data_IF_483239782649
#
_entry.id   IF_483239782649
#
_cell.length_a   1.000
_cell.length_b   1.000
_cell.length_c   1.000
_cell.angle_alpha   90.00
_cell.angle_beta   90.00
_cell.angle_gamma   90.00
#
_symmetry.space_group_name_H-M   'P 1'
#
loop_
_entity.id
_entity.type
_entity.pdbx_description
1 polymer ?
#
# COMPACT_ATOMS: atom_id res chain seq x y z
N UNK A 1 -7.99 -8.80 -0.11
CA UNK A 1 -7.50 -7.58 -1.41
C UNK A 1 -6.37 -8.46 -2.35
N UNK A 2 -5.14 -9.67 -1.79
CA UNK A 2 -5.05 -10.15 -2.70
C UNK A 2 -5.76 -11.12 -3.62
N UNK A 3 -6.81 -11.67 -3.40
CA UNK A 3 -7.59 -12.37 -3.68
C UNK A 3 -8.60 -11.84 -4.92
N UNK A 4 -8.93 -10.49 -4.68
CA UNK A 4 -9.49 -9.19 -5.59
C UNK A 4 -8.53 -9.00 -6.24
N UNK A 5 -7.15 -8.75 -6.59
CA UNK A 5 -6.62 -8.09 -7.19
C UNK A 5 -6.36 -9.74 -7.98
N UNK A 6 -6.30 -10.47 -7.43
CA UNK A 6 -5.79 -11.26 -8.72
C UNK A 6 -7.08 -11.97 -9.65
N UNK A 7 -8.13 -11.84 -9.02
CA UNK A 7 -9.67 -11.88 -9.65
C UNK A 7 -9.54 -11.07 -10.37
N UNK A 8 -9.45 -9.25 -11.01
CA UNK A 8 -9.25 -8.57 -11.34
C UNK A 8 -8.21 -8.75 -12.28
N UNK A 9 -7.15 -8.86 -12.28
CA UNK A 9 -5.76 -9.50 -12.89
C UNK A 9 -5.89 -10.54 -14.13
N UNK A 10 -6.73 -11.40 -13.64
CA UNK A 10 -7.18 -12.71 -14.58
C UNK A 10 -8.26 -12.50 -15.38
N UNK A 11 -9.42 -11.38 -15.03
CA UNK A 11 -10.44 -11.38 -16.05
C UNK A 11 -9.96 -9.85 -17.04
N UNK A 12 -9.02 -9.43 -16.73
CA UNK A 12 -8.37 -8.44 -17.81
C UNK A 12 -7.31 -9.37 -18.68
N UNK A 13 -6.65 -10.19 -17.88
CA UNK A 13 -5.62 -10.63 -19.00
C UNK A 13 -6.33 -11.93 -20.01
N UNK A 14 -7.60 -12.13 -19.53
CA UNK A 14 -8.33 -13.08 -20.75
C UNK A 14 -8.78 -13.00 -21.26
N UNK A 15 -9.06 -11.34 -21.32
CA UNK A 15 -10.04 -10.72 -22.89
C UNK A 15 -8.63 -10.13 -23.32
N UNK A 16 -7.56 -10.00 -23.34
CA UNK A 16 -6.97 -9.56 -24.08
C UNK A 16 -6.12 -10.64 -25.37
N UNK A 17 -5.60 -9.98 -25.92
CA UNK A 17 -4.48 -10.67 -26.83
C UNK A 17 -3.39 -11.38 -26.56
N UNK A 18 -3.08 -12.03 -26.80
CA UNK A 18 -1.49 -12.75 -25.96
C UNK A 18 -0.38 -11.87 -25.85
N UNK A 19 -0.17 -10.96 -27.37
CA UNK A 19 0.79 -9.90 -27.30
C UNK A 19 1.09 -8.93 -26.32
N UNK A 20 -0.22 -8.55 -26.20
CA UNK A 20 -0.40 -7.23 -25.33
C UNK A 20 -0.58 -7.53 -23.67
N UNK A 21 -0.99 -8.91 -23.59
CA UNK A 21 -0.93 -9.53 -21.74
C UNK A 21 0.80 -9.79 -22.09
N UNK A 22 1.13 -10.61 -22.71
CA UNK A 22 2.58 -11.00 -22.34
C UNK A 22 3.61 -9.62 -22.24
N UNK A 23 3.34 -8.80 -23.31
CA UNK A 23 4.25 -7.38 -23.30
C UNK A 23 4.27 -6.62 -21.77
N UNK A 24 3.24 -6.82 -21.32
CA UNK A 24 2.68 -6.23 -19.78
C UNK A 24 2.83 -6.88 -18.88
N UNK A 25 2.92 -7.72 -19.09
CA UNK A 25 3.20 -8.89 -17.88
C UNK A 25 4.86 -9.03 -17.90
N UNK A 26 5.67 -8.97 -18.80
CA UNK A 26 7.19 -8.94 -19.09
C UNK A 26 7.08 -7.85 -18.13
N UNK A 27 7.03 -6.43 -18.94
CA UNK A 27 7.47 -4.91 -17.98
C UNK A 27 6.86 -5.29 -16.57
N UNK A 28 6.02 -5.49 -16.18
CA UNK A 28 5.54 -5.91 -14.73
C UNK A 28 6.46 -6.75 -13.93
N UNK A 29 6.74 -7.86 -14.45
CA UNK A 29 7.45 -8.75 -13.92
C UNK A 29 9.32 -7.97 -13.97
N UNK A 30 9.36 -7.09 -14.72
CA UNK A 30 11.04 -6.42 -14.94
C UNK A 30 10.60 -5.34 -13.80
N UNK A 31 10.01 -4.34 -13.79
CA UNK A 31 9.16 -3.39 -12.55
C UNK A 31 9.52 -4.39 -10.97
N UNK A 32 8.49 -5.54 -10.54
CA UNK A 32 8.76 -6.10 -9.31
C UNK A 32 10.10 -6.67 -9.25
N UNK A 33 11.16 -7.51 -10.37
CA UNK A 33 12.33 -7.75 -10.05
C UNK A 33 13.25 -7.09 -9.86
N UNK A 34 13.06 -5.83 -10.68
CA UNK A 34 13.89 -4.60 -10.35
C UNK A 34 13.96 -3.97 -9.23
N UNK A 35 12.65 -3.86 -8.22
CA UNK A 35 12.57 -3.18 -6.74
C UNK A 35 13.38 -4.15 -6.03
N UNK A 36 12.51 -5.50 -6.41
CA UNK A 36 13.22 -6.99 -5.58
C UNK A 36 14.67 -7.08 -4.82
N UNK A 37 15.19 -6.79 -6.41
CA UNK A 37 16.87 -7.21 -6.51
C UNK A 37 17.41 -5.77 -6.09
N UNK A 38 16.69 -4.57 -5.94
CA UNK A 38 17.36 -3.08 -5.45
C UNK A 38 17.28 -3.35 -3.95
N UNK A 39 16.08 -3.96 -3.28
CA UNK A 39 15.80 -4.06 -1.94
C UNK A 39 16.82 -4.80 -1.56
N UNK A 40 16.80 -6.19 -1.98
CA UNK A 40 18.02 -7.26 -1.31
C UNK A 40 19.65 -6.68 -1.32
N UNK A 41 19.79 -5.85 -2.51
CA UNK A 41 21.27 -5.37 -2.14
C UNK A 41 21.22 -3.99 -1.20
N UNK A 42 20.01 -3.73 -1.07
CA UNK A 42 20.08 -2.29 0.33
C UNK A 42 19.88 -2.95 1.17
N UNK A 43 19.28 -3.92 1.34
CA UNK A 43 19.35 -4.47 3.30
C UNK A 43 20.78 -5.62 3.64
N UNK A 44 20.96 -6.19 1.75
CA UNK A 44 22.65 -6.64 2.42
C UNK A 44 23.91 -5.72 3.10
N UNK A 45 23.59 -4.69 2.59
CA UNK A 45 24.51 -3.42 2.79
C UNK A 45 24.20 -3.00 4.02
N UNK A 46 22.89 -2.35 4.36
CA UNK A 46 22.77 -2.47 5.69
C UNK A 46 23.17 -3.25 6.62
N UNK A 47 22.85 -4.69 6.82
CA UNK A 47 23.64 -5.40 7.59
C UNK A 47 25.23 -6.18 7.32
N UNK A 48 25.93 -5.45 6.53
CA UNK A 48 27.50 -5.47 6.62
C UNK A 48 28.06 -4.48 7.84
N UNK A 49 27.38 -3.15 7.76
CA UNK A 49 27.74 -2.52 9.23
C UNK A 49 26.99 -2.53 9.98
N UNK A 50 25.61 -2.89 11.08
CA UNK A 50 25.29 -3.23 11.68
C UNK A 50 23.82 -3.92 11.27
N UNK A 51 24.24 -5.30 11.92
CA UNK A 51 22.42 -5.80 12.50
C UNK A 51 22.51 -7.52 12.09
N UNK A 52 22.00 -8.23 12.73
CA UNK A 52 21.63 -9.84 13.25
C UNK A 52 22.21 -10.80 12.08
N UNK A 53 22.52 -10.10 10.80
CA UNK A 53 22.46 -10.84 9.65
C UNK A 53 24.09 -10.61 9.10
N UNK A 54 25.20 -10.15 9.87
CA UNK A 54 26.59 -9.81 9.08
C UNK A 54 27.35 -10.43 8.93
N UNK A 55 27.01 -12.54 9.54
CA UNK A 55 27.19 -13.20 9.01
C UNK A 55 26.97 -13.48 7.62
N UNK A 56 25.80 -13.40 7.19
CA UNK A 56 25.38 -13.86 6.00
C UNK A 56 25.91 -12.29 4.58
N UNK A 57 26.04 -11.05 5.28
CA UNK A 57 26.52 -10.33 4.53
C UNK A 57 28.14 -10.56 4.23
N UNK A 58 28.94 -10.82 4.92
CA UNK A 58 30.25 -11.01 5.05
C UNK A 58 30.69 -12.02 4.42
N UNK A 59 29.99 -13.25 4.63
CA UNK A 59 30.80 -14.50 3.82
C UNK A 59 30.03 -14.47 2.49
N UNK A 60 30.61 -14.80 1.25
CA UNK A 60 30.14 -14.67 0.11
C UNK A 60 29.47 -16.16 -0.17
N UNK A 61 29.42 -17.25 0.22
CA UNK A 61 28.75 -18.31 0.15
C UNK A 61 27.26 -17.83 0.87
N UNK A 62 27.13 -17.02 1.96
CA UNK A 62 26.34 -17.55 2.78
C UNK A 62 25.21 -16.13 1.97
N UNK A 63 25.82 -15.10 1.28
CA UNK A 63 25.44 -14.16 0.90
C UNK A 63 24.65 -14.67 -0.17
N UNK A 64 25.36 -15.21 -1.09
CA UNK A 64 24.58 -16.43 -2.51
C UNK A 64 22.96 -16.72 -1.97
N UNK A 65 23.49 -17.22 -0.82
CA UNK A 65 22.37 -18.37 0.07
C UNK A 65 20.76 -17.74 -0.16
N UNK A 66 21.85 -16.83 0.62
CA UNK A 66 20.35 -15.32 1.01
C UNK A 66 19.96 -15.04 -0.26
N UNK A 67 20.73 -14.76 -1.70
CA UNK A 67 20.27 -14.04 -2.36
C UNK A 67 18.98 -14.91 -3.42
N UNK A 68 19.71 -16.03 -4.07
CA UNK A 68 19.17 -17.43 -4.01
C UNK A 68 17.64 -17.55 -3.35
N UNK A 69 17.96 -17.27 -2.50
CA UNK A 69 16.34 -17.50 -1.51
C UNK A 69 15.28 -17.10 -1.80
N UNK A 70 16.01 -15.67 -1.46
CA UNK A 70 14.78 -14.16 -1.91
C UNK A 70 14.80 -14.27 -2.88
N UNK A 71 14.77 -14.34 -4.00
CA UNK A 71 14.89 -14.42 -5.40
C UNK A 71 14.26 -15.33 -5.72
N UNK A 72 14.21 -16.73 -5.43
CA UNK A 72 13.21 -18.10 -5.43
C UNK A 72 12.18 -17.73 -4.81
N UNK A 73 11.76 -17.40 -3.58
CA UNK A 73 10.49 -17.02 -3.06
C UNK A 73 9.59 -15.82 -3.70
N UNK A 74 10.51 -14.66 -4.22
CA UNK A 74 9.56 -13.74 -5.31
C UNK A 74 9.32 -14.36 -6.26
N UNK A 75 9.95 -15.17 -7.13
CA UNK A 75 9.87 -16.29 -8.28
C UNK A 75 8.24 -16.95 -8.08
N UNK A 76 8.49 -17.83 -6.72
CA UNK A 76 7.22 -18.62 -6.47
C UNK A 76 6.30 -18.16 -6.20
N UNK A 77 6.16 -17.13 -5.42
CA UNK A 77 4.83 -16.25 -5.31
C UNK A 77 4.16 -15.50 -6.60
N UNK A 78 5.06 -15.33 -7.69
CA UNK A 78 4.93 -14.44 -9.22
C UNK A 78 4.37 -15.61 -10.07
N UNK A 79 4.72 -16.68 -10.10
CA UNK A 79 4.48 -17.76 -10.45
C UNK A 79 3.31 -18.24 -10.15
N UNK A 80 2.77 -18.14 -9.12
CA UNK A 80 1.64 -19.10 -8.23
C UNK A 80 0.83 -17.86 -8.74
N UNK A 81 1.11 -16.58 -8.96
CA UNK A 81 0.04 -15.77 -9.11
C UNK A 81 -0.41 -15.72 -10.86
N UNK A 82 0.79 -15.89 -11.41
CA UNK A 82 0.62 -15.92 -13.03
C UNK A 82 -0.44 -17.18 -13.58
N UNK A 83 -0.14 -18.57 -12.74
CA UNK A 83 -0.88 -19.83 -13.08
C UNK A 83 -2.24 -19.54 -12.62
N UNK A 84 -2.40 -18.71 -11.54
CA UNK A 84 -3.65 -18.66 -11.37
C UNK A 84 -4.33 -17.38 -12.20
N UNK A 85 -4.16 -16.24 -12.67
CA UNK A 85 -4.36 -15.79 -13.75
C UNK A 85 -4.69 -16.53 -15.21
N UNK A 86 -2.82 -16.40 -15.85
CA UNK A 86 -3.30 -16.78 -17.17
C UNK A 86 -1.62 -18.05 -17.62
N UNK A 87 -1.97 -19.05 -17.34
CA UNK A 87 -0.83 -20.04 -17.39
C UNK A 87 0.13 -19.37 -18.68
N UNK A 88 -0.23 -19.16 -19.56
CA UNK A 88 0.19 -18.95 -21.37
C UNK A 88 1.42 -17.88 -21.04
N UNK A 89 1.63 -16.84 -19.64
CA UNK A 89 1.96 -15.81 -19.60
C UNK A 89 3.50 -16.23 -19.09
N UNK A 90 3.15 -17.40 -17.71
CA UNK A 90 4.53 -17.68 -17.55
C UNK A 90 5.80 -17.53 -18.26
N UNK A 91 5.69 -18.06 -19.50
CA UNK A 91 6.96 -17.66 -20.50
C UNK A 91 7.45 -16.20 -20.44
N UNK A 92 6.62 -15.33 -19.88
CA UNK A 92 6.96 -14.04 -20.61
C UNK A 92 7.11 -13.13 -19.04
N UNK A 93 6.55 -13.56 -17.81
CA UNK A 93 6.73 -13.00 -16.47
C UNK A 93 8.21 -13.27 -15.64
N UNK A 94 8.72 -14.92 -15.92
CA UNK A 94 9.80 -15.41 -15.54
C UNK A 94 11.19 -15.07 -16.23
N UNK A 95 11.34 -14.37 -17.02
CA UNK A 95 12.55 -13.93 -17.79
C UNK A 95 12.03 -12.32 -17.34
N UNK A 96 11.27 -11.80 -17.69
CA UNK A 96 11.36 -10.26 -16.79
C UNK A 96 11.80 -9.95 -15.66
N UNK A 97 11.33 -10.94 -14.46
CA UNK A 97 11.48 -11.01 -13.24
C UNK A 97 12.99 -11.39 -12.82
N UNK A 98 13.78 -12.20 -13.95
CA UNK A 98 14.78 -12.45 -13.52
C UNK A 98 15.91 -11.42 -14.31
N UNK A 99 15.69 -10.71 -15.37
CA UNK A 99 16.13 -9.49 -15.77
C UNK A 99 16.11 -8.41 -14.95
N UNK A 100 14.98 -8.03 -14.36
CA UNK A 100 14.57 -6.72 -13.23
C UNK A 100 15.40 -7.12 -12.30
N UNK A 101 15.26 -8.38 -11.61
CA UNK A 101 15.88 -8.71 -10.61
C UNK A 101 17.88 -8.72 -10.64
N UNK A 102 18.11 -9.10 -11.69
CA UNK A 102 19.53 -9.23 -11.66
C UNK A 102 19.90 -7.63 -12.04
N UNK A 103 19.47 -6.96 -12.56
CA UNK A 103 19.64 -5.22 -12.94
C UNK A 103 19.71 -4.87 -11.78
N UNK A 104 18.53 -4.36 -11.50
CA UNK A 104 18.35 -3.90 -9.86
C UNK A 104 19.43 -4.20 -8.68
N UNK A 105 19.79 -5.73 -8.67
CA UNK A 105 20.72 -6.15 -7.89
C UNK A 105 22.20 -5.16 -8.08
N UNK A 106 22.66 -5.53 -9.17
CA UNK A 106 24.00 -4.40 -9.90
C UNK A 106 23.85 -3.34 -9.55
N UNK A 107 22.50 -2.77 -10.14
CA UNK A 107 22.34 -1.08 -9.80
C UNK A 107 22.06 -1.09 -8.58
N UNK A 108 22.09 -1.80 -7.31
CA UNK A 108 21.61 -1.35 -5.91
C UNK A 108 22.65 -1.72 -5.26
N UNK A 109 23.86 -2.23 -5.92
CA UNK A 109 25.46 -2.29 -5.29
C UNK A 109 26.50 -0.61 -5.60
N UNK A 110 25.99 -0.03 -6.70
CA UNK A 110 26.55 0.87 -7.35
C UNK A 110 26.31 2.52 -6.56
N UNK A 111 26.79 2.85 -5.64
CA UNK A 111 26.45 4.41 -5.05
C UNK A 111 26.38 5.18 -6.59
N UNK A 112 25.33 5.40 -6.72
CA UNK A 112 24.53 6.22 -7.89
C UNK A 112 25.23 7.46 -7.42
N UNK A 113 26.47 8.10 -7.33
CA UNK A 113 26.68 9.63 -6.78
C UNK A 113 25.35 10.61 -7.87
N UNK A 114 24.67 11.13 -7.44
CA UNK A 114 23.47 12.34 -7.88
C UNK A 114 22.42 11.53 -7.59
N UNK A 115 21.98 9.76 -7.56
CA UNK A 115 20.55 9.51 -7.47
C UNK A 115 20.11 8.89 -5.73
N UNK A 116 21.22 8.88 -4.86
CA UNK A 116 21.22 8.57 -3.87
C UNK A 116 20.66 10.10 -2.74
N UNK A 117 21.09 11.44 -2.98
CA UNK A 117 20.53 12.50 -2.59
C UNK A 117 19.07 12.56 -2.88
N UNK A 118 18.82 12.34 -4.10
CA UNK A 118 17.78 12.39 -5.12
C UNK A 118 16.63 11.24 -4.65
N UNK A 119 16.96 10.09 -3.79
CA UNK A 119 15.61 9.19 -3.45
C UNK A 119 14.78 9.08 -1.95
N UNK A 120 16.01 9.99 -1.02
CA UNK A 120 15.49 10.67 0.24
C UNK A 120 14.68 11.81 -0.34
N UNK A 121 15.26 12.41 -1.34
CA UNK A 121 14.52 13.65 -2.01
C UNK A 121 13.40 13.43 -2.65
N UNK A 122 12.93 12.94 -3.54
CA UNK A 122 12.02 12.30 -4.22
C UNK A 122 10.67 11.59 -3.22
N UNK A 123 11.62 10.59 -2.60
CA UNK A 123 10.56 9.82 -1.50
C UNK A 123 9.77 11.07 -0.79
N UNK A 124 11.13 11.85 0.13
CA UNK A 124 10.53 13.04 0.73
C UNK A 124 9.29 13.96 -0.33
N UNK A 125 9.79 14.48 -1.00
CA UNK A 125 9.07 15.34 -2.50
C UNK A 125 7.57 14.59 -2.66
N UNK A 126 7.78 13.30 -3.19
CA UNK A 126 6.44 12.77 -3.25
C UNK A 126 5.70 13.13 -2.02
N UNK A 127 6.14 12.17 -0.74
CA UNK A 127 5.72 12.30 0.30
C UNK A 127 4.98 13.95 0.79
N UNK A 128 5.54 14.93 0.48
CA UNK A 128 5.50 15.95 0.76
C UNK A 128 4.36 16.65 0.07
N UNK A 129 4.29 15.98 -1.28
CA UNK A 129 3.01 16.51 -2.62
C UNK A 129 2.19 15.95 -1.97
N UNK A 130 2.00 14.23 -1.60
CA UNK A 130 1.15 13.67 -1.24
C UNK A 130 0.09 13.95 0.05
N UNK A 131 0.79 14.67 0.96
CA UNK A 131 0.56 14.86 2.06
C UNK A 131 -0.28 16.66 1.45
N UNK A 132 0.21 17.12 0.28
CA UNK A 132 -0.67 18.33 0.49
C UNK A 132 -2.56 18.06 -0.08
N UNK A 133 -3.19 18.80 0.49
CA UNK A 133 -4.48 18.94 0.37
C UNK A 133 -4.90 18.46 -1.06
N UNK A 134 -4.08 19.05 -1.88
CA UNK A 134 -4.42 19.23 -3.76
C UNK A 134 -4.21 17.26 -4.14
N UNK A 135 -3.44 16.64 -3.54
CA UNK A 135 -3.59 15.17 -3.78
C UNK A 135 -4.45 14.93 -4.07
N UNK A 136 -5.62 14.83 -3.17
CA UNK A 136 -7.17 14.39 -3.33
C UNK A 136 -7.78 14.64 -3.94
N UNK A 137 -7.39 15.82 -4.47
CA UNK A 137 -8.44 16.48 -5.55
C UNK A 137 -7.59 15.33 -6.65
N UNK A 138 -6.28 15.56 -6.81
CA UNK A 138 -5.63 14.79 -8.12
C UNK A 138 -5.73 13.44 -7.75
N UNK A 139 -6.15 12.32 -7.17
CA UNK A 139 -6.82 11.16 -6.59
C UNK A 139 -7.86 11.13 -7.21
N UNK A 140 -8.71 12.35 -6.91
CA UNK A 140 -10.01 12.31 -6.94
C UNK A 140 -10.69 11.53 -8.77
N UNK A 141 -9.41 13.38 -8.88
CA UNK A 141 -9.59 13.35 -10.61
C UNK A 141 -9.14 11.63 -11.77
N UNK A 142 -7.83 11.49 -10.62
CA UNK A 142 -7.66 9.91 -11.50
C UNK A 142 -8.42 8.65 -11.96
N UNK A 143 -9.28 8.53 -10.28
CA UNK A 143 -10.52 7.55 -10.30
C UNK A 143 -11.68 7.79 -10.79
N UNK A 144 -11.88 9.38 -11.02
CA UNK A 144 -13.10 9.41 -12.02
C UNK A 144 -12.80 9.20 -13.50
N UNK A 145 -11.73 9.61 -14.29
CA UNK A 145 -10.95 9.67 -14.82
C UNK A 145 -10.98 8.18 -15.34
N UNK A 146 -10.36 7.37 -14.45
CA UNK A 146 -10.53 5.68 -14.75
C UNK A 146 -11.68 5.61 -14.72
N UNK A 147 -13.06 5.77 -14.21
CA UNK A 147 -14.02 5.49 -14.09
C UNK A 147 -14.85 5.49 -15.43
N UNK A 148 -14.44 7.17 -15.65
CA UNK A 148 -14.97 7.14 -17.15
C UNK A 148 -15.02 6.21 -18.46
N UNK A 149 -13.80 6.37 -18.52
CA UNK A 149 -12.82 5.23 -20.05
C UNK A 149 -13.47 3.78 -19.54
N UNK A 150 -12.89 3.43 -18.08
CA UNK A 150 -13.42 1.85 -18.05
C UNK A 150 -14.14 1.13 -17.94
N UNK A 151 -15.87 1.74 -18.16
CA UNK A 151 -16.82 1.11 -18.57
C UNK A 151 -16.93 0.55 -19.95
N UNK A 152 -16.20 1.13 -20.65
CA UNK A 152 -15.99 0.51 -22.15
C UNK A 152 -15.41 -0.77 -22.32
N UNK A 153 -14.56 -1.18 -21.35
CA UNK A 153 -13.87 -2.58 -21.55
C UNK A 153 -14.57 -3.31 -20.30
N UNK A 154 -14.95 -2.71 -18.94
CA UNK A 154 -16.04 -3.46 -17.89
C UNK A 154 -17.04 -3.33 -17.94
N UNK A 155 -18.50 -4.25 -17.78
CA UNK A 155 -19.28 -4.16 -17.55
C UNK A 155 -19.89 -4.92 -15.85
N UNK A 156 -20.79 -4.05 -15.40
CA UNK A 156 -21.71 -4.60 -14.15
C UNK A 156 -20.67 -4.65 -12.62
N UNK A 157 -20.47 -5.69 -12.36
CA UNK A 157 -20.24 -6.25 -11.18
C UNK A 157 -18.36 -5.64 -11.04
N UNK A 158 -17.87 -6.05 -12.22
CA UNK A 158 -16.08 -5.57 -12.21
C UNK A 158 -16.09 -4.38 -11.92
N UNK A 159 -16.70 -3.47 -12.86
CA UNK A 159 -16.44 -1.90 -12.89
C UNK A 159 -16.54 -1.86 -10.95
N UNK A 160 -17.43 -2.20 -10.40
CA UNK A 160 -17.46 -1.89 -8.90
C UNK A 160 -16.46 -2.02 -8.21
N UNK A 161 -16.04 -3.57 -8.46
CA UNK A 161 -14.90 -4.25 -8.01
C UNK A 161 -13.74 -3.30 -7.99
N UNK A 162 -13.38 -2.90 -9.02
CA UNK A 162 -12.22 -2.16 -9.52
C UNK A 162 -12.04 -0.68 -9.02
N UNK A 163 -13.47 -0.20 -9.02
CA UNK A 163 -13.52 1.36 -8.35
C UNK A 163 -13.42 0.94 -6.73
N UNK A 164 -13.51 -0.19 -5.88
CA UNK A 164 -12.87 -0.28 -4.88
C UNK A 164 -11.90 -0.54 -4.47
N UNK A 165 -10.78 -1.43 -5.52
CA UNK A 165 -9.32 -1.54 -5.34
C UNK A 165 -8.83 0.09 -5.94
N UNK A 166 -9.26 0.88 -6.50
CA UNK A 166 -8.67 1.81 -7.29
C UNK A 166 -8.96 2.95 -5.85
N UNK A 167 -10.15 3.04 -5.41
CA UNK A 167 -10.18 3.67 -4.16
C UNK A 167 -9.35 3.64 -2.78
N UNK A 168 -9.27 1.90 -2.45
CA UNK A 168 -8.58 1.50 -1.60
C UNK A 168 -7.00 2.31 -1.37
N UNK A 169 -6.32 1.70 -2.82
CA UNK A 169 -4.66 2.74 -3.28
C UNK A 169 -4.81 4.01 -3.09
N UNK A 170 -5.66 4.66 -3.54
CA UNK A 170 -5.58 5.84 -3.63
C UNK A 170 -5.95 6.42 -1.81
N UNK A 171 -6.89 5.67 -1.13
CA UNK A 171 -6.91 5.69 -0.05
C UNK A 171 -5.88 5.61 0.78
N UNK A 172 -5.18 4.49 0.98
CA UNK A 172 -4.08 4.05 1.49
C UNK A 172 -3.19 5.07 1.40
N UNK A 173 -2.70 5.50 -0.14
CA UNK A 173 -1.26 6.51 -1.00
C UNK A 173 -1.70 7.84 0.26
N UNK A 174 -2.91 8.36 -0.38
CA UNK A 174 -3.26 9.76 0.84
C UNK A 174 -3.08 9.24 2.52
N UNK A 175 -3.39 8.20 3.07
CA UNK A 175 -3.30 8.26 3.97
C UNK A 175 -2.14 7.26 4.88
N UNK A 176 -0.88 7.62 4.28
CA UNK A 176 0.68 7.22 4.85
C UNK A 176 0.38 8.49 5.85
N UNK A 177 0.99 6.84 7.25
CA UNK A 177 1.30 8.07 8.20
C UNK A 177 2.39 7.64 8.81
N UNK A 178 3.76 8.67 9.20
CA UNK A 178 4.81 8.98 9.56
C UNK A 178 4.90 8.64 10.85
N UNK A 179 5.38 7.98 11.20
CA UNK A 179 5.50 7.40 12.65
C UNK A 179 6.11 8.62 13.45
N UNK A 180 7.68 8.75 12.80
CA UNK A 180 8.28 10.34 13.36
C UNK A 180 7.75 11.33 13.48
N UNK A 181 6.94 11.65 12.38
CA UNK A 181 5.94 13.05 12.59
C UNK A 181 4.79 12.87 13.69
N UNK A 182 4.35 11.19 13.95
CA UNK A 182 3.18 11.90 14.63
C UNK A 182 4.13 11.71 16.25
N UNK A 183 4.93 11.12 16.47
CA UNK A 183 5.71 11.18 17.50
C UNK A 183 6.07 12.49 18.23
N UNK A 184 6.38 13.18 16.87
CA UNK A 184 7.31 14.74 17.23
C UNK A 184 6.30 15.50 17.42
N UNK A 185 4.99 15.40 17.01
CA UNK A 185 3.76 16.26 17.54
C UNK A 185 2.95 15.95 18.39
N UNK A 186 3.37 14.54 18.79
CA UNK A 186 2.93 14.38 20.13
C UNK A 186 3.87 15.08 21.71
N UNK A 187 5.51 14.90 21.50
CA UNK A 187 5.88 15.38 22.16
C UNK A 187 5.76 17.16 22.24
N UNK A 188 5.27 17.45 20.79
CA UNK A 188 5.00 19.14 21.05
C UNK A 188 3.70 19.55 21.32
N UNK A 189 3.20 18.69 22.18
CA UNK A 189 2.00 18.72 22.96
C UNK A 189 0.35 18.45 22.08
N UNK A 190 0.45 18.20 20.78
CA UNK A 190 -0.90 17.93 19.74
C UNK A 190 -1.67 17.20 20.40
N UNK A 191 -2.33 17.61 20.60
CA UNK A 191 -3.82 16.14 20.63
C UNK A 191 -3.88 15.43 19.50
N UNK A 192 -4.58 14.45 19.27
CA UNK A 192 -4.54 13.27 18.50
C UNK A 192 -5.43 13.07 17.48
N UNK A 193 -6.86 14.16 17.70
CA UNK A 193 -7.53 14.68 16.55
C UNK A 193 -6.77 15.71 15.92
N UNK A 194 -6.28 16.62 16.40
CA UNK A 194 -5.59 17.79 15.33
C UNK A 194 -4.48 17.06 14.74
N UNK A 195 -4.26 16.02 14.85
CA UNK A 195 -2.89 15.26 14.08
C UNK A 195 -3.86 14.79 13.08
N UNK A 196 -4.72 14.22 13.19
CA UNK A 196 -5.62 12.85 12.51
C UNK A 196 -5.99 14.10 11.73
N UNK A 197 -6.54 14.92 12.02
CA UNK A 197 -7.66 16.16 11.34
C UNK A 197 -6.55 16.63 9.94
N UNK A 198 -5.39 16.94 10.19
CA UNK A 198 -4.70 17.38 9.37
C UNK A 198 -3.71 16.33 8.62
N UNK A 199 -3.91 15.09 8.61
CA UNK A 199 -3.54 14.00 7.73
C UNK A 199 -4.86 13.71 7.07
N UNK A 200 -5.77 13.88 7.77
CA UNK A 200 -7.17 13.12 6.79
C UNK A 200 -7.17 14.51 5.39
N UNK A 201 -6.77 15.38 5.75
CA UNK A 201 -7.39 16.28 4.62
C UNK A 201 -7.24 16.09 3.46
N UNK A 202 -6.17 15.65 3.16
CA UNK A 202 -6.58 14.76 0.98
C UNK A 202 -7.46 13.92 1.37
N UNK A 203 -7.30 12.98 1.94
CA UNK A 203 -8.21 11.82 1.82
C UNK A 203 -9.98 12.54 2.09
N UNK A 204 -10.25 13.55 3.26
CA UNK A 204 -11.52 14.17 2.98
C UNK A 204 -11.55 14.92 1.78
N UNK A 205 -10.87 15.20 1.32
CA UNK A 205 -11.48 16.00 0.00
C UNK A 205 -11.09 15.12 -1.32
N UNK A 206 -10.75 14.32 -1.48
CA UNK A 206 -10.77 13.15 -1.77
C UNK A 206 -12.50 12.72 -1.80
N UNK A 207 -12.77 11.91 -1.14
CA UNK A 207 -13.84 11.29 -0.47
C UNK A 207 -15.26 12.56 -1.08
N UNK A 208 -15.34 13.53 -0.80
CA UNK A 208 -15.77 14.85 -0.76
C UNK A 208 -16.28 15.46 -2.16
N UNK A 209 -14.96 14.33 -3.00
CA UNK A 209 -15.44 14.84 -4.59
C UNK A 209 -15.32 13.62 -5.23
N UNK A 210 -14.79 12.41 -4.92
CA UNK A 210 -15.29 10.79 -5.93
C UNK A 210 -16.63 10.56 -5.13
N UNK A 211 -16.94 10.43 -3.84
CA UNK A 211 -18.43 9.84 -3.52
C UNK A 211 -19.65 10.75 -3.87
N UNK A 212 -19.76 11.98 -4.70
CA UNK A 212 -20.82 12.70 -5.04
C UNK A 212 -20.82 12.60 -6.04
N UNK A 213 -19.71 12.57 -7.06
CA UNK A 213 -19.53 12.26 -8.05
C UNK A 213 -19.91 11.07 -9.00
N UNK A 214 -19.68 10.32 -8.36
CA UNK A 214 -19.71 8.95 -8.16
C UNK A 214 -21.38 8.38 -8.33
N UNK A 215 -22.20 9.26 -7.18
CA UNK A 215 -23.46 8.95 -7.18
C UNK A 215 -24.22 9.54 -8.30
N UNK A 216 -23.73 10.59 -8.71
CA UNK A 216 -24.59 11.28 -9.96
C UNK A 216 -24.13 10.80 -11.21
N UNK A 217 -22.79 10.30 -11.14
CA UNK A 217 -22.89 9.73 -12.59
C UNK A 217 -22.21 8.53 -13.31
N UNK A 218 -22.45 7.35 -12.36
CA UNK A 218 -22.23 6.18 -12.14
C UNK A 218 -23.34 5.50 -11.95
N UNK A 219 -23.80 5.83 -10.62
CA UNK A 219 -24.84 5.10 -9.59
C UNK A 219 -25.19 5.15 -8.41
N UNK A 220 -25.96 4.70 -7.51
CA UNK A 220 -25.61 4.70 -5.80
C UNK A 220 -24.59 3.43 -5.40
N UNK A 221 -24.75 2.27 -5.87
CA UNK A 221 -24.16 1.01 -5.46
C UNK A 221 -22.32 1.29 -5.40
N UNK A 222 -22.10 2.07 -6.29
CA UNK A 222 -20.73 2.71 -6.78
C UNK A 222 -20.02 4.08 -6.13
N UNK A 223 -20.82 4.30 -5.25
CA UNK A 223 -20.67 5.35 -4.71
C UNK A 223 -20.65 5.02 -3.25
N UNK A 224 -21.60 4.10 -2.91
CA UNK A 224 -21.52 3.46 -1.96
C UNK A 224 -20.31 2.34 -1.17
N UNK A 225 -19.40 1.72 -2.73
CA UNK A 225 -18.07 1.16 -2.43
C UNK A 225 -17.00 2.28 -1.89
N UNK A 226 -17.53 3.54 -2.80
CA UNK A 226 -15.76 4.53 -2.71
C UNK A 226 -16.23 5.06 -1.62
N UNK A 227 -17.45 5.02 -0.50
CA UNK A 227 -17.61 5.96 0.31
C UNK A 227 -16.85 4.99 1.20
N UNK A 228 -17.89 3.49 1.56
CA UNK A 228 -17.19 2.60 2.58
C UNK A 228 -15.93 2.62 2.19
N UNK A 229 -15.03 2.14 1.71
CA UNK A 229 -13.61 2.09 1.19
C UNK A 229 -13.05 3.49 1.42
N UNK A 230 -13.44 4.25 1.56
CA UNK A 230 -12.76 5.82 2.07
C UNK A 230 -13.14 5.55 3.61
N UNK A 231 -13.94 5.38 4.16
CA UNK A 231 -14.04 5.47 5.66
C UNK A 231 -13.21 4.10 5.89
N UNK A 232 -12.98 3.19 5.28
CA UNK A 232 -12.14 2.31 6.24
C UNK A 232 -10.76 2.13 6.03
N UNK A 233 -9.98 3.21 4.99
CA UNK A 233 -8.93 3.83 4.91
C UNK A 233 -8.53 4.82 5.81
N UNK A 234 -9.73 6.38 6.11
CA UNK A 234 -9.66 6.63 7.18
C UNK A 234 -9.58 6.26 8.36
N UNK A 235 -10.65 5.72 8.70
CA UNK A 235 -10.56 4.54 10.14
C UNK A 235 -8.92 3.62 10.18
N UNK A 236 -8.68 2.79 9.35
CA UNK A 236 -7.18 2.76 9.62
C UNK A 236 -5.94 3.72 9.97
N UNK A 237 -5.71 4.71 9.13
CA UNK A 237 -5.31 6.06 9.24
C UNK A 237 -5.36 6.24 10.90
N UNK A 238 -6.94 6.85 11.49
CA UNK A 238 -6.83 7.10 12.83
C UNK A 238 -6.37 5.85 13.84
N UNK A 239 -6.51 4.76 13.56
CA UNK A 239 -6.18 3.68 14.18
C UNK A 239 -4.26 3.73 14.44
N UNK A 240 -3.90 3.57 13.14
CA UNK A 240 -2.97 3.76 13.27
C UNK A 240 -1.91 5.46 13.81
N UNK A 241 -2.05 6.33 13.77
CA UNK A 241 -2.33 7.41 14.30
C UNK A 241 -2.14 7.56 16.04
N UNK A 242 -3.31 6.97 16.25
CA UNK A 242 -3.03 6.42 17.34
C UNK A 242 -2.49 5.37 17.98
N UNK A 243 -2.57 4.36 17.28
CA UNK A 243 -1.28 2.90 18.01
C UNK A 243 0.25 3.87 17.98
N UNK A 244 0.53 4.31 16.93
CA UNK A 244 1.70 5.40 17.03
C UNK A 244 2.72 6.26 18.06
N UNK A 245 1.46 7.14 18.88
CA UNK A 245 1.65 7.51 20.16
C UNK A 245 1.43 6.70 21.24
N UNK A 246 1.13 5.15 21.07
CA UNK A 246 1.13 4.43 22.57
C UNK A 246 2.25 3.21 22.39
N UNK A 247 2.68 2.62 21.38
CA UNK A 247 3.62 1.82 21.56
C UNK A 247 4.99 2.24 20.03
N UNK A 248 6.15 1.25 20.01
CA UNK A 248 6.99 2.03 19.24
C UNK A 248 6.24 0.44 18.04
N UNK A 249 6.71 1.25 16.95
CA UNK A 249 6.35 1.41 15.54
C UNK A 249 6.05 -0.68 15.18
N UNK A 250 6.82 -1.50 15.43
CA UNK A 250 6.98 -2.74 15.36
C UNK A 250 5.78 -3.23 16.01
N UNK A 251 5.44 -3.03 17.40
CA UNK A 251 4.42 -3.28 18.26
C UNK A 251 2.74 -2.36 17.65
N UNK A 252 2.99 -1.57 17.07
CA UNK A 252 1.92 -0.92 16.58
C UNK A 252 1.58 -1.56 15.17
N UNK A 253 2.55 -2.05 14.16
CA UNK A 253 1.87 -2.35 13.03
C UNK A 253 1.02 -4.19 13.32
N UNK A 254 1.57 -4.58 14.64
CA UNK A 254 1.37 -5.78 14.50
C UNK A 254 -0.25 -5.83 15.43
N UNK A 255 -0.72 -4.72 16.19
CA UNK A 255 -1.62 -4.50 16.90
C UNK A 255 -3.11 -3.96 15.56
N UNK A 256 -2.56 -2.80 14.58
CA UNK A 256 -3.05 -2.66 13.82
C UNK A 256 -3.88 -3.84 12.83
N UNK A 257 -2.51 -4.94 12.83
CA UNK A 257 -3.29 -5.40 12.00
C UNK A 257 -4.21 -6.55 12.77
N UNK A 258 -3.70 -6.81 13.82
CA UNK A 258 -5.10 -7.56 14.51
C UNK A 258 -6.57 -6.60 14.61
N UNK A 259 -6.44 -5.73 14.82
CA UNK A 259 -8.09 -4.88 15.14
C UNK A 259 -8.25 -4.79 13.36
N UNK A 260 -7.38 -4.52 12.25
CA UNK A 260 -8.65 -4.57 10.78
C UNK A 260 -8.47 -5.93 10.97
N UNK A 261 -8.13 -7.20 11.04
CA UNK A 261 -8.16 -8.20 10.79
C UNK A 261 -9.86 -8.31 11.89
N UNK A 262 -10.03 -8.38 12.92
CA UNK A 262 -11.38 -7.90 13.94
C UNK A 262 -12.45 -7.01 13.04
N UNK A 263 -12.19 -5.90 12.69
CA UNK A 263 -12.51 -4.98 11.76
C UNK A 263 -13.59 -5.79 10.92
N UNK A 264 -12.35 -6.65 9.78
CA UNK A 264 -12.68 -7.45 8.62
C UNK A 264 -13.79 -8.46 8.64
N UNK A 265 -13.29 -9.25 10.12
CA UNK A 265 -14.46 -10.54 10.81
C UNK A 265 -15.51 -10.16 10.82
N UNK A 266 -16.11 -8.77 11.59
CA UNK A 266 -16.95 -8.21 11.77
C UNK A 266 -17.46 -8.03 10.96
N UNK A 267 -17.11 -7.12 9.80
CA UNK A 267 -17.62 -6.78 8.67
C UNK A 267 -18.50 -7.75 7.84
N UNK A 268 -17.77 -9.06 7.95
CA UNK A 268 -18.28 -10.48 6.98
C UNK A 268 -19.18 -10.93 8.07
N UNK A 269 -19.73 -11.07 9.03
CA UNK A 269 -20.40 -11.97 10.40
C UNK A 269 -21.46 -11.45 10.27
N UNK A 270 -21.16 -9.89 10.69
CA UNK A 270 -22.21 -9.01 11.78
C UNK A 270 -21.97 -7.52 11.06
N UNK A 271 -22.37 -6.89 10.08
CA UNK A 271 -22.17 -6.12 9.12
C UNK A 271 -22.77 -4.94 9.85
N UNK A 272 -24.31 -4.83 10.95
CA UNK A 272 -24.47 -3.91 11.65
C UNK A 272 -24.25 -3.71 12.92
N UNK A 273 -23.10 -4.55 13.59
CA UNK A 273 -22.26 -4.48 14.96
C UNK A 273 -20.73 -3.55 14.33
N UNK A 274 -20.29 -3.34 12.83
CA UNK A 274 -19.13 -3.41 12.75
C UNK A 274 -18.79 -1.32 13.24
N UNK A 275 -20.00 -0.95 13.29
CA UNK A 275 -19.73 0.93 13.69
C UNK A 275 -19.94 0.87 15.15
N UNK A 276 -20.30 -0.20 16.22
CA UNK A 276 -20.02 -0.20 17.48
C UNK A 276 -18.92 -0.81 17.78
N UNK A 277 -18.29 -1.38 17.63
CA UNK A 277 -16.90 -2.25 17.65
C UNK A 277 -16.07 -1.27 16.89
N UNK A 278 -15.75 -0.77 15.81
CA UNK A 278 -14.94 0.61 15.53
C UNK A 278 -14.84 1.20 16.14
N UNK A 279 -16.59 2.16 17.12
CA UNK A 279 -16.41 3.12 17.82
C UNK A 279 -15.71 2.94 18.81
N UNK A 280 -16.00 0.98 19.77
CA UNK A 280 -15.33 1.16 21.39
C UNK A 280 -13.75 0.99 20.76
N UNK A 281 -13.31 0.24 19.74
CA UNK A 281 -11.71 0.22 19.54
C UNK A 281 -11.30 2.01 19.34
N UNK A 282 -11.46 2.88 18.68
CA UNK A 282 -11.64 4.20 18.43
C UNK A 282 -11.20 4.88 19.92
N UNK A 283 -12.50 4.39 20.74
CA UNK A 283 -12.48 5.22 22.18
C UNK A 283 -11.70 4.73 23.22
N UNK A 284 -10.85 3.32 22.62
CA UNK A 284 -10.30 2.83 24.32
C UNK A 284 -8.49 2.73 23.15
N UNK A 285 -8.35 3.08 22.28
CA UNK A 285 -6.91 3.92 21.47
C UNK A 285 -7.31 4.67 21.95
N UNK A 286 -8.24 6.16 22.02
CA UNK A 286 -8.51 7.21 22.71
C UNK A 286 -7.85 7.64 23.83
N UNK A 287 -8.64 7.06 24.87
CA UNK A 287 -7.98 6.86 25.92
C UNK A 287 -7.24 6.55 26.84
N UNK A 288 -6.43 5.71 25.93
CA UNK A 288 -5.11 5.04 26.38
C UNK A 288 -4.02 6.17 25.69
N UNK A 289 -3.99 6.49 24.39
CA UNK A 289 -3.48 7.57 24.40
C UNK A 289 -2.96 9.14 24.99
N UNK A 290 -4.61 9.44 25.46
CA UNK A 290 -4.64 10.58 26.12
C UNK A 290 -3.91 10.34 27.40
N UNK A 291 -3.96 9.71 27.84
CA UNK A 291 -2.84 8.89 29.52
C UNK A 291 -1.66 9.07 29.20
N UNK A 292 -1.00 8.61 27.97
CA UNK A 292 0.19 9.09 27.57
C UNK A 292 0.91 10.72 27.34
N UNK A 293 -0.11 11.79 26.91
CA UNK A 293 0.17 12.81 26.27
C UNK A 293 1.06 13.39 27.58
N UNK A 294 0.51 13.29 29.24
CA UNK A 294 1.03 13.62 29.96
C UNK A 294 2.43 13.42 30.84
N UNK A 295 3.06 12.55 30.18
CA UNK A 295 4.37 11.60 30.48
C UNK A 295 4.97 12.52 30.41
N UNK A 296 5.97 13.23 29.47
CA UNK A 296 6.99 14.04 29.07
C UNK A 296 6.49 15.32 28.97
N UNK A 297 5.58 15.92 30.14
CA UNK A 297 6.04 17.67 30.74
C UNK A 297 6.32 17.52 31.87
#
# INVERSE_FOLDING_TARGET
>A
MLLFALAAARSWLLDRTWPIAGWTIFGAGVMIGLTAGRLIAVRLAFHTFDGPLAADALCPALRKRYLIAWFAIGLTLLAIFTVIARPSLLIAILPGYLIGSFVGYVTGGLPIAGFGAGKAGFGRMLRSWIQRPGAGIVAAVILLLSLAFTPQYLRGDALVIVAGIETALSGLALTIVDDSSVRFQTIAGRGAWRIIGRQARGAMLFVGIAAPVCAFAFGAALAAVVAATSIATLLLMAMRTLAYRIHGKGFDDFIVSILTGLLILTAFSMPIVLPFVGSAILWQLQRRSAARTWLLA
#
